data_IF_193701305416
#
_entry.id   IF_193701305416
#
_cell.length_a   1.000
_cell.length_b   1.000
_cell.length_c   1.000
_cell.angle_alpha   90.00
_cell.angle_beta   90.00
_cell.angle_gamma   90.00
#
_symmetry.space_group_name_H-M   'P 1'
#
loop_
_entity.id
_entity.type
_entity.pdbx_description
1 polymer ?
#
# COMPACT_ATOMS: atom_id res chain seq x y z
N UNK A 1 26.58 -3.32 6.67
CA UNK A 1 27.70 -2.67 5.76
C UNK A 1 27.60 -1.11 5.84
N UNK A 2 28.85 -0.47 5.05
CA UNK A 2 29.47 1.12 5.90
C UNK A 2 28.17 1.66 4.89
N UNK A 3 27.35 3.04 5.43
CA UNK A 3 27.15 3.98 4.44
C UNK A 3 28.59 3.86 3.41
N UNK A 4 29.00 3.28 2.67
CA UNK A 4 29.46 3.85 1.40
C UNK A 4 28.57 5.07 1.33
N UNK A 5 29.45 6.24 1.11
CA UNK A 5 28.95 7.62 0.39
C UNK A 5 28.30 7.19 -0.86
N UNK A 6 26.87 7.11 -0.76
CA UNK A 6 26.07 6.53 -2.56
C UNK A 6 26.42 7.53 -3.40
N UNK A 7 27.83 7.19 -3.93
CA UNK A 7 28.19 8.36 -4.92
C UNK A 7 27.02 9.13 -5.90
N UNK A 8 27.16 10.37 -6.03
CA UNK A 8 26.30 10.70 -6.82
C UNK A 8 26.16 10.03 -8.56
N UNK A 9 25.54 9.86 -8.82
CA UNK A 9 25.12 8.99 -9.85
C UNK A 9 24.28 9.53 -11.12
N UNK A 10 24.73 9.39 -12.50
CA UNK A 10 24.32 10.54 -13.60
C UNK A 10 23.23 9.46 -13.49
N UNK A 11 21.52 9.77 -14.03
CA UNK A 11 20.30 9.05 -14.09
C UNK A 11 20.69 8.16 -15.20
N UNK A 12 20.10 7.36 -15.79
CA UNK A 12 20.30 6.45 -16.53
C UNK A 12 19.29 6.89 -17.31
N UNK A 13 19.65 6.93 -18.57
CA UNK A 13 19.00 7.94 -20.18
C UNK A 13 18.01 6.67 -21.01
N UNK A 14 18.20 5.27 -20.70
CA UNK A 14 17.80 4.03 -21.68
C UNK A 14 16.87 3.23 -20.76
N UNK A 15 15.63 2.99 -21.72
CA UNK A 15 14.40 2.17 -20.66
C UNK A 15 14.93 0.79 -19.89
N UNK A 16 15.95 0.17 -20.06
CA UNK A 16 16.57 -0.78 -19.20
C UNK A 16 17.31 -0.47 -18.22
N UNK A 17 17.94 0.98 -18.34
CA UNK A 17 18.59 1.53 -16.98
C UNK A 17 17.10 1.96 -16.04
N UNK A 18 16.02 2.61 -16.72
CA UNK A 18 15.28 3.27 -15.26
C UNK A 18 14.66 2.10 -15.07
N UNK A 19 14.69 0.46 -15.89
CA UNK A 19 13.28 0.16 -15.21
C UNK A 19 14.74 -0.90 -14.44
N UNK A 20 15.67 -1.20 -14.40
CA UNK A 20 17.00 -1.71 -13.43
C UNK A 20 16.96 -0.78 -11.86
N UNK A 21 16.52 0.52 -12.09
CA UNK A 21 16.62 1.07 -11.05
C UNK A 21 15.02 1.61 -10.47
N UNK A 22 13.91 1.09 -10.67
CA UNK A 22 12.80 0.81 -10.31
C UNK A 22 13.09 -0.19 -8.28
N UNK A 23 12.24 0.24 -7.78
CA UNK A 23 12.78 -0.85 -6.33
C UNK A 23 10.94 -0.18 -5.30
N UNK A 24 11.44 0.99 -5.08
CA UNK A 24 10.58 1.79 -4.27
C UNK A 24 8.74 1.65 -4.67
N UNK A 25 8.62 1.75 -5.48
CA UNK A 25 7.14 1.37 -6.18
C UNK A 25 6.74 -0.29 -5.94
N UNK A 26 7.66 -1.28 -6.47
CA UNK A 26 7.03 -2.54 -6.54
C UNK A 26 6.85 -2.81 -4.85
N UNK A 27 8.07 -2.64 -4.13
CA UNK A 27 7.58 -2.72 -2.62
C UNK A 27 6.35 -2.46 -1.94
N UNK A 28 6.39 -1.23 -2.86
CA UNK A 28 4.70 -0.68 -2.03
C UNK A 28 3.53 -1.33 -3.09
N UNK A 29 3.66 -1.53 -3.88
CA UNK A 29 2.55 -2.42 -4.96
C UNK A 29 2.22 -3.60 -4.17
N UNK A 30 3.61 -4.54 -3.80
CA UNK A 30 3.53 -5.89 -2.80
C UNK A 30 2.39 -5.65 -1.77
N UNK A 31 2.64 -4.29 -1.25
CA UNK A 31 1.96 -4.07 0.24
C UNK A 31 0.23 -4.18 -0.47
N UNK A 32 0.09 -3.50 -1.09
CA UNK A 32 -1.35 -2.97 -1.59
C UNK A 32 -1.90 -4.39 -2.16
N UNK A 33 -1.30 -5.21 -3.41
CA UNK A 33 -1.65 -6.44 -3.79
C UNK A 33 -2.32 -7.39 -2.72
N UNK A 34 -1.59 -7.56 -1.64
CA UNK A 34 -1.87 -8.43 -0.33
C UNK A 34 -3.65 -8.33 0.06
N UNK A 35 -3.60 -7.64 0.98
CA UNK A 35 -4.78 -7.60 2.01
C UNK A 35 -6.02 -6.87 1.57
N UNK A 36 -5.38 -5.66 0.88
CA UNK A 36 -6.27 -4.63 0.08
C UNK A 36 -7.26 -5.31 -0.99
N UNK A 37 -6.36 -5.39 -1.98
CA UNK A 37 -7.37 -6.21 -3.33
C UNK A 37 -7.66 -7.57 -2.98
N UNK A 38 -7.21 -8.19 -1.85
CA UNK A 38 -7.36 -9.53 -2.35
C UNK A 38 -8.97 -9.98 -1.36
N UNK A 39 -9.03 -9.02 -0.24
CA UNK A 39 -10.26 -8.67 0.57
C UNK A 39 -10.87 -7.68 0.30
N UNK A 40 -10.81 -6.67 0.22
CA UNK A 40 -11.49 -5.71 0.10
C UNK A 40 -12.12 -5.41 -1.24
N UNK A 41 -11.62 -5.50 -2.58
CA UNK A 41 -11.26 -4.89 -3.74
C UNK A 41 -12.44 -6.23 -4.55
N UNK A 42 -12.10 -7.27 -3.76
CA UNK A 42 -13.08 -8.81 -4.28
C UNK A 42 -14.63 -8.78 -3.72
N UNK A 43 -14.37 -8.36 -2.22
CA UNK A 43 -15.46 -8.26 -1.34
C UNK A 43 -16.49 -7.08 -2.32
N UNK A 44 -15.95 -5.86 -2.52
CA UNK A 44 -16.78 -4.81 -3.26
C UNK A 44 -17.00 -5.26 -4.68
N UNK A 45 -16.41 -5.76 -5.26
CA UNK A 45 -17.25 -6.89 -6.87
C UNK A 45 -17.97 -7.51 -6.23
N UNK A 46 -18.23 -8.61 -5.06
CA UNK A 46 -19.64 -9.31 -4.98
C UNK A 46 -20.19 -8.42 -4.63
N UNK A 47 -20.35 -7.86 -4.13
CA UNK A 47 -21.48 -7.10 -3.49
C UNK A 47 -22.18 -6.25 -4.57
N UNK A 48 -21.03 -5.26 -5.58
CA UNK A 48 -21.78 -4.24 -6.45
C UNK A 48 -21.77 -4.77 -7.91
N UNK A 49 -21.03 -5.75 -8.24
CA UNK A 49 -20.71 -6.30 -9.50
C UNK A 49 -20.21 -5.15 -10.21
N UNK A 50 -20.94 -5.14 -11.87
CA UNK A 50 -19.73 -4.34 -12.49
C UNK A 50 -19.72 -3.09 -13.10
N UNK A 51 -20.86 -2.62 -12.59
CA UNK A 51 -21.24 -1.43 -12.23
C UNK A 51 -20.22 0.17 -12.05
N UNK A 52 -19.71 -0.74 -11.10
CA UNK A 52 -18.69 0.16 -10.49
C UNK A 52 -17.55 0.45 -10.83
N UNK A 53 -16.82 -0.44 -12.07
CA UNK A 53 -15.42 -0.53 -12.08
C UNK A 53 -15.05 0.69 -12.60
N UNK A 54 -15.41 1.44 -13.14
CA UNK A 54 -15.19 3.30 -13.45
C UNK A 54 -14.48 3.76 -11.71
N UNK A 55 -14.82 3.53 -10.92
CA UNK A 55 -14.86 3.95 -8.99
C UNK A 55 -13.74 3.55 -8.84
N UNK A 56 -13.45 2.07 -9.02
CA UNK A 56 -12.36 1.04 -8.72
C UNK A 56 -10.94 1.63 -9.35
N UNK A 57 -11.12 1.87 -10.98
CA UNK A 57 -10.12 2.06 -11.66
C UNK A 57 -9.56 4.14 -11.32
N UNK A 58 -10.77 4.80 -11.03
CA UNK A 58 -10.78 6.48 -9.90
C UNK A 58 -9.52 5.91 -9.11
N UNK A 59 -10.34 5.22 -8.52
CA UNK A 59 -9.72 5.14 -6.90
C UNK A 59 -8.09 4.85 -6.74
N UNK A 60 -7.96 4.27 -7.90
CA UNK A 60 -6.34 3.91 -7.78
C UNK A 60 -5.47 4.67 -8.77
N UNK A 61 -6.41 5.46 -9.41
CA UNK A 61 -5.09 6.12 -10.39
C UNK A 61 -5.08 7.97 -9.67
N UNK A 62 -6.38 8.13 -9.09
CA UNK A 62 -6.34 9.28 -8.30
C UNK A 62 -5.13 9.86 -7.51
N UNK A 63 -4.67 8.37 -6.91
CA UNK A 63 -3.48 8.84 -5.89
C UNK A 63 -2.01 8.32 -6.07
N UNK A 64 -1.95 8.33 -7.59
CA UNK A 64 -0.76 8.11 -7.96
C UNK A 64 -0.09 9.83 -8.08
N UNK A 65 -0.75 11.21 -8.07
CA UNK A 65 -0.24 12.20 -8.59
C UNK A 65 0.23 12.34 -6.92
N UNK A 66 -0.28 12.28 -5.60
CA UNK A 66 -0.16 12.41 -4.12
C UNK A 66 1.33 11.68 -4.29
N UNK A 67 1.17 10.21 -4.66
CA UNK A 67 2.62 9.66 -4.68
C UNK A 67 3.69 10.08 -5.28
N UNK A 68 3.67 11.03 -6.77
CA UNK A 68 4.84 11.62 -7.15
C UNK A 68 4.90 13.06 -6.36
N UNK A 69 3.79 13.44 -5.80
CA UNK A 69 4.77 14.80 -5.18
C UNK A 69 5.05 14.31 -4.01
N UNK A 70 5.18 13.39 -3.27
CA UNK A 70 5.46 12.77 -1.94
C UNK A 70 7.01 12.93 -2.42
N UNK A 71 7.22 11.76 -3.32
CA UNK A 71 8.47 11.29 -4.11
C UNK A 71 9.75 12.33 -4.56
N UNK A 72 8.60 13.89 -5.17
CA UNK A 72 9.44 14.47 -5.63
C UNK A 72 10.05 15.31 -4.39
N UNK A 73 9.32 15.62 -3.50
CA UNK A 73 9.82 16.28 -2.48
C UNK A 73 10.99 15.61 -1.71
N UNK A 74 10.83 14.12 -1.30
CA UNK A 74 11.86 13.09 -1.23
C UNK A 74 13.32 13.65 -1.82
N UNK A 75 12.91 13.29 -3.30
CA UNK A 75 14.55 13.31 -4.36
C UNK A 75 14.80 14.92 -3.61
N UNK A 76 14.24 15.86 -4.11
CA UNK A 76 14.38 17.34 -3.95
C UNK A 76 15.25 18.10 -2.17
N UNK A 77 14.75 16.84 -1.24
CA UNK A 77 15.23 17.80 0.02
C UNK A 77 15.98 16.61 1.05
N UNK A 78 16.04 15.59 0.53
CA UNK A 78 16.52 14.25 0.97
C UNK A 78 15.67 13.38 2.25
N UNK A 79 14.04 13.81 2.16
CA UNK A 79 13.69 14.42 3.31
C UNK A 79 12.38 12.83 3.69
N UNK A 80 12.27 12.36 4.78
CA UNK A 80 11.24 11.64 5.07
C UNK A 80 9.52 12.05 4.81
N UNK A 81 8.75 11.20 4.78
CA UNK A 81 7.42 11.63 4.90
C UNK A 81 7.11 12.97 6.18
N UNK A 82 7.75 12.27 7.46
CA UNK A 82 7.17 12.90 8.70
C UNK A 82 8.37 14.72 8.26
N UNK A 83 9.15 14.86 8.17
CA UNK A 83 9.80 15.72 7.40
C UNK A 83 9.18 16.65 6.28
N UNK A 84 8.92 15.98 5.18
CA UNK A 84 7.40 16.88 4.49
C UNK A 84 6.53 17.49 5.44
N UNK A 85 5.92 16.19 6.06
CA UNK A 85 4.43 16.83 7.16
C UNK A 85 4.79 17.98 8.07
N UNK A 86 6.27 17.88 8.61
CA UNK A 86 7.13 18.87 9.72
C UNK A 86 6.76 20.44 9.10
N UNK A 87 7.11 20.60 8.06
CA UNK A 87 7.10 21.61 7.14
C UNK A 87 5.34 22.62 7.34
N UNK A 88 4.25 21.99 7.49
CA UNK A 88 3.40 22.38 7.04
C UNK A 88 2.90 23.08 8.29
N UNK A 89 2.49 24.64 8.18
CA UNK A 89 2.76 25.42 9.75
C UNK A 89 1.25 24.57 10.46
N UNK A 90 0.98 25.31 11.62
CA UNK A 90 0.54 25.40 12.45
C UNK A 90 0.96 25.11 13.88
N UNK A 91 0.39 24.33 15.01
CA UNK A 91 0.59 24.27 16.16
C UNK A 91 1.83 22.73 16.24
N UNK A 92 2.93 23.28 16.60
CA UNK A 92 4.09 22.37 17.33
C UNK A 92 4.07 21.41 18.23
N UNK A 93 3.98 20.37 18.26
CA UNK A 93 4.01 19.41 20.09
C UNK A 93 5.33 19.30 20.27
N UNK A 94 6.62 19.37 21.10
CA UNK A 94 7.89 18.36 20.68
C UNK A 94 8.41 19.07 19.90
N UNK A 95 8.26 20.14 18.95
CA UNK A 95 9.24 20.72 17.89
C UNK A 95 8.78 19.99 17.01
N UNK A 96 7.56 19.37 16.55
CA UNK A 96 7.02 18.43 15.40
C UNK A 96 5.71 18.97 15.32
N UNK A 97 5.29 19.23 13.92
CA UNK A 97 3.37 19.82 13.34
C UNK A 97 2.58 18.69 13.99
N UNK A 98 1.45 19.46 14.39
CA UNK A 98 0.49 18.72 14.46
C UNK A 98 0.28 17.82 13.15
N UNK A 99 0.14 17.84 12.22
CA UNK A 99 -0.06 17.23 11.08
C UNK A 99 0.83 15.84 11.02
N UNK A 100 2.14 16.06 11.44
CA UNK A 100 2.89 14.99 11.18
C UNK A 100 2.35 13.93 12.85
N UNK A 101 2.37 14.59 13.99
CA UNK A 101 1.57 13.97 14.70
C UNK A 101 0.28 13.04 14.54
N UNK A 102 -0.67 13.70 13.73
CA UNK A 102 -2.23 13.42 13.19
C UNK A 102 -1.49 11.95 12.42
N UNK A 103 -0.45 12.29 11.24
CA UNK A 103 -0.20 11.17 10.57
C UNK A 103 0.34 9.99 11.27
N UNK A 104 1.30 10.14 11.87
CA UNK A 104 1.97 9.02 12.05
C UNK A 104 1.21 8.17 13.63
N UNK A 105 -0.03 8.90 14.19
CA UNK A 105 -1.17 8.50 15.02
C UNK A 105 -2.11 7.64 14.12
N UNK A 106 -2.25 8.19 12.92
CA UNK A 106 -3.11 7.82 11.90
C UNK A 106 -2.37 6.40 10.75
N UNK A 107 -1.33 6.11 11.31
CA UNK A 107 -0.72 5.66 10.24
C UNK A 107 -0.23 4.18 11.64
N UNK A 108 -0.22 4.46 13.22
CA UNK A 108 -0.44 3.68 13.58
C UNK A 108 -1.60 2.96 13.93
N UNK A 109 -2.72 3.82 13.88
CA UNK A 109 -3.67 2.79 14.42
C UNK A 109 -4.31 2.00 13.30
N UNK A 110 -3.96 1.73 11.66
CA UNK A 110 -4.09 1.21 11.25
C UNK A 110 -3.08 -0.50 11.40
N UNK A 111 -2.27 -0.56 12.73
CA UNK A 111 -1.80 -1.51 13.12
C UNK A 111 -2.90 -2.84 13.83
N UNK A 112 -4.48 -2.54 13.86
CA UNK A 112 -5.30 -3.41 13.95
C UNK A 112 -5.70 -3.94 12.85
N UNK A 113 -6.19 -3.66 11.81
CA UNK A 113 -5.57 -4.10 10.52
C UNK A 113 -4.38 -5.01 10.32
N UNK A 114 -3.30 -4.57 10.28
CA UNK A 114 -2.31 -5.69 10.24
C UNK A 114 -2.33 -6.78 11.33
N UNK A 115 -3.18 -6.77 12.59
CA UNK A 115 -2.87 -7.68 13.56
C UNK A 115 -4.50 -8.76 12.71
N UNK A 116 -5.40 -8.49 11.88
CA UNK A 116 -6.22 -9.00 11.30
C UNK A 116 -5.76 -9.76 9.93
N UNK A 117 -4.37 -9.04 9.38
CA UNK A 117 -3.64 -10.05 8.43
C UNK A 117 -2.73 -10.97 8.98
N UNK A 118 -1.99 -10.50 10.19
CA UNK A 118 -1.64 -11.80 10.66
C UNK A 118 -2.69 -12.75 11.30
N UNK A 119 -3.42 -12.61 11.68
CA UNK A 119 -4.27 -13.61 12.04
C UNK A 119 -5.28 -14.71 10.63
N UNK A 120 -4.82 -13.48 9.52
CA UNK A 120 -5.53 -14.28 8.23
C UNK A 120 -4.15 -15.53 7.69
N UNK A 121 -3.42 -14.80 7.79
CA UNK A 121 -2.04 -15.83 7.83
C UNK A 121 -1.78 -17.34 8.67
N UNK A 122 -2.55 -16.80 9.70
CA UNK A 122 -2.24 -18.07 10.86
C UNK A 122 -3.58 -19.30 10.44
N UNK A 123 -4.59 -18.10 10.23
CA UNK A 123 -5.78 -19.14 9.56
C UNK A 123 -5.12 -19.86 8.66
N UNK A 124 -4.71 -18.66 7.62
CA UNK A 124 -4.68 -19.74 6.56
C UNK A 124 -3.44 -21.22 6.46
N UNK A 125 -2.83 -21.12 7.15
CA UNK A 125 -1.66 -22.09 7.71
C UNK A 125 -2.24 -23.18 8.31
N UNK A 126 -3.29 -23.17 9.29
CA UNK A 126 -3.90 -24.07 9.93
C UNK A 126 -4.80 -24.66 8.89
N UNK A 127 -5.33 -24.21 7.67
CA UNK A 127 -6.14 -25.36 6.76
C UNK A 127 -5.09 -25.89 5.90
N UNK A 128 -3.77 -25.45 5.79
CA UNK A 128 -2.77 -26.07 4.75
C UNK A 128 -2.60 -27.64 5.82
N UNK A 129 -1.83 -26.84 6.79
CA UNK A 129 -1.29 -27.60 8.17
C UNK A 129 -1.98 -27.96 9.52
N UNK A 130 -3.20 -28.80 9.26
CA UNK A 130 -3.98 -28.99 10.43
C UNK A 130 -3.31 -29.16 11.27
N UNK A 131 -1.59 -29.21 11.90
CA UNK A 131 -1.75 -30.06 13.07
C UNK A 131 -1.19 -29.29 14.16
N UNK A 132 -1.03 -27.42 14.12
CA UNK A 132 -1.14 -26.51 14.97
C UNK A 132 -2.17 -25.84 14.92
N UNK A 133 -2.68 -24.97 16.17
CA UNK A 133 -3.06 -23.91 16.45
C UNK A 133 -2.84 -22.80 15.40
N UNK A 134 -4.02 -21.82 15.37
CA UNK A 134 -3.62 -20.74 14.76
C UNK A 134 -2.94 -19.54 15.43
N UNK A 135 -2.63 -20.28 16.65
CA UNK A 135 -1.84 -19.50 17.79
C UNK A 135 -0.28 -19.56 17.41
N UNK A 136 -0.18 -20.86 17.65
CA UNK A 136 1.35 -21.70 17.62
C UNK A 136 2.00 -21.09 15.91
N UNK A 137 0.80 -21.04 14.69
CA UNK A 137 0.95 -20.24 13.62
C UNK A 137 1.37 -19.08 13.40
N UNK A 138 0.61 -18.18 14.04
CA UNK A 138 1.03 -16.69 14.59
C UNK A 138 2.27 -16.39 15.06
N UNK A 139 2.52 -17.44 16.37
CA UNK A 139 4.01 -17.29 16.38
C UNK A 139 5.46 -17.55 15.26
N UNK A 140 5.05 -18.66 15.19
CA UNK A 140 5.58 -19.35 13.73
C UNK A 140 6.50 -17.90 12.16
N UNK A 141 4.66 -17.67 12.18
CA UNK A 141 5.21 -16.51 10.93
C UNK A 141 5.58 -15.20 11.56
N UNK A 142 5.40 -14.76 12.77
CA UNK A 142 6.24 -13.78 13.55
C UNK A 142 7.81 -14.26 13.62
N UNK A 143 8.08 -15.00 13.92
CA UNK A 143 9.79 -15.94 14.01
C UNK A 143 10.32 -15.63 12.82
N UNK A 144 9.36 -16.18 11.76
CA UNK A 144 10.32 -16.11 10.49
C UNK A 144 10.00 -14.35 9.72
N UNK A 145 8.93 -14.14 10.16
CA UNK A 145 9.10 -12.53 9.61
C UNK A 145 10.37 -12.11 10.49
N UNK A 146 10.28 -12.15 11.80
CA UNK A 146 11.52 -11.19 12.87
C UNK A 146 13.27 -12.07 12.14
N UNK A 147 12.89 -13.63 11.99
CA UNK A 147 14.38 -13.46 11.69
C UNK A 147 14.87 -13.06 9.93
N UNK A 148 13.56 -12.79 9.23
CA UNK A 148 13.63 -12.14 7.84
C UNK A 148 14.45 -10.69 7.78
N UNK A 149 13.39 -10.08 8.47
CA UNK A 149 14.12 -8.23 9.10
C UNK A 149 15.19 -8.28 9.82
N UNK A 150 15.87 -9.31 10.58
CA UNK A 150 17.21 -9.38 11.21
C UNK A 150 18.28 -9.11 10.36
N UNK A 151 17.95 -9.82 9.10
CA UNK A 151 19.04 -9.93 8.27
C UNK A 151 19.18 -8.78 7.44
N UNK A 152 17.88 -8.14 7.78
CA UNK A 152 17.87 -6.30 7.00
C UNK A 152 18.63 -5.86 5.74
N UNK A 153 18.77 -6.76 4.97
CA UNK A 153 19.26 -6.47 3.40
C UNK A 153 17.74 -6.08 2.93
N UNK A 154 17.50 -4.95 2.42
CA UNK A 154 16.60 -3.62 1.36
C UNK A 154 16.41 -4.72 -0.12
N UNK A 155 17.61 -5.07 -0.49
CA UNK A 155 17.65 -6.10 -1.68
C UNK A 155 17.16 -7.43 -1.69
N UNK A 156 16.94 -8.59 -0.54
CA UNK A 156 16.24 -9.36 -0.19
C UNK A 156 14.86 -9.23 -0.06
N UNK A 157 14.55 -8.10 0.88
CA UNK A 157 13.12 -7.92 0.57
C UNK A 157 12.77 -7.41 -0.59
N UNK A 158 13.18 -6.71 -1.07
CA UNK A 158 12.52 -6.44 -2.69
C UNK A 158 12.36 -7.41 -3.69
N UNK A 159 13.55 -8.05 -3.78
CA UNK A 159 13.85 -9.50 -5.11
C UNK A 159 12.69 -10.61 -4.76
N UNK A 160 12.53 -10.64 -2.87
CA UNK A 160 11.55 -11.80 -2.16
C UNK A 160 9.49 -11.15 -2.48
N UNK A 161 9.95 -9.97 -2.51
CA UNK A 161 8.55 -9.29 -3.02
C UNK A 161 7.70 -9.13 -3.90
N UNK A 162 8.98 -8.79 -4.64
CA UNK A 162 8.62 -8.90 -6.22
C UNK A 162 8.25 -10.20 -7.42
N UNK A 163 9.30 -11.48 -6.44
CA UNK A 163 9.01 -12.42 -6.95
C UNK A 163 7.60 -13.06 -6.29
N UNK A 164 7.42 -12.84 -5.15
CA UNK A 164 5.17 -13.03 -4.67
C UNK A 164 4.67 -12.38 -5.55
N UNK A 165 4.71 -11.18 -5.77
CA UNK A 165 3.99 -10.41 -5.60
C UNK A 165 3.38 -10.26 -7.60
N UNK A 166 4.50 -10.84 -8.56
CA UNK A 166 3.95 -10.84 -9.69
C UNK A 166 4.03 -11.90 -10.25
N UNK A 167 4.21 -13.22 -9.16
CA UNK A 167 3.74 -14.78 -9.60
C UNK A 167 2.14 -15.00 -9.32
N UNK A 168 1.69 -14.29 -8.09
CA UNK A 168 0.51 -14.31 -8.13
C UNK A 168 -0.21 -13.39 -8.83
N UNK A 169 0.12 -12.27 -9.53
CA UNK A 169 -0.87 -11.56 -10.13
C UNK A 169 -0.70 -11.96 -11.53
N UNK A 170 -0.22 -13.11 -11.66
CA UNK A 170 -0.14 -13.88 -12.80
C UNK A 170 -1.78 -14.82 -12.96
N UNK A 171 -1.26 -15.34 -11.92
CA UNK A 171 -2.28 -15.86 -11.67
C UNK A 171 -3.59 -15.64 -11.39
N UNK A 172 -4.12 -14.63 -10.77
CA UNK A 172 -5.27 -13.73 -10.65
C UNK A 172 -5.47 -13.49 -12.29
N UNK A 173 -4.49 -12.92 -12.93
CA UNK A 173 -4.95 -12.38 -14.44
C UNK A 173 -5.37 -13.62 -15.12
N UNK A 174 -4.18 -14.81 -15.26
CA UNK A 174 -4.74 -15.89 -15.99
C UNK A 174 -6.22 -16.48 -15.30
N UNK A 175 -6.88 -16.05 -13.95
CA UNK A 175 -7.79 -16.53 -13.54
C UNK A 175 -9.04 -15.92 -14.84
N UNK A 176 -8.71 -14.59 -14.92
CA UNK A 176 -9.81 -13.63 -15.51
C UNK A 176 -9.94 -13.79 -16.74
N UNK A 177 -8.78 -14.04 -17.71
CA UNK A 177 -8.40 -15.01 -18.82
C UNK A 177 -9.53 -16.59 -18.75
N UNK A 178 -9.65 -16.98 -18.14
CA UNK A 178 -9.95 -18.93 -18.09
C UNK A 178 -10.86 -18.71 -17.53
N UNK A 179 -11.71 -17.49 -16.89
CA UNK A 179 -12.84 -17.32 -16.82
C UNK A 179 -14.15 -16.90 -18.03
N UNK A 180 -13.59 -16.74 -18.85
CA UNK A 180 -13.58 -16.32 -20.18
C UNK A 180 -14.70 -17.99 -20.78
N UNK A 181 -14.08 -19.04 -20.42
CA UNK A 181 -14.48 -20.52 -20.86
C UNK A 181 -15.64 -21.06 -20.23
N UNK A 182 -15.81 -20.87 -19.28
CA UNK A 182 -16.89 -20.70 -17.91
C UNK A 182 -17.91 -20.19 -18.06
N UNK A 183 -19.07 -20.80 -17.54
CA UNK A 183 -20.41 -20.21 -16.85
C UNK A 183 -20.25 -18.76 -16.78
N UNK A 184 -19.40 -18.68 -15.69
CA UNK A 184 -19.00 -17.08 -15.59
C UNK A 184 -18.56 -15.90 -16.34
N UNK A 185 -18.45 -16.26 -17.65
CA UNK A 185 -17.84 -15.57 -18.92
C UNK A 185 -18.30 -14.27 -18.48
N UNK A 186 -17.42 -12.89 -18.50
CA UNK A 186 -17.78 -11.85 -18.46
C UNK A 186 -18.30 -11.32 -19.89
N UNK A 187 -19.46 -10.92 -20.08
CA UNK A 187 -19.94 -10.40 -21.50
C UNK A 187 -19.25 -8.91 -21.36
N UNK A 188 -19.27 -8.25 -22.78
CA UNK A 188 -18.59 -7.15 -23.19
C UNK A 188 -19.69 -6.04 -22.89
N UNK A 189 -21.43 -6.75 -22.62
CA UNK A 189 -22.12 -5.53 -22.07
C UNK A 189 -21.91 -5.36 -20.18
N UNK A 190 -21.35 -6.57 -19.83
CA UNK A 190 -21.45 -5.97 -18.76
C UNK A 190 -20.21 -5.51 -18.19
N UNK A 191 -18.88 -5.50 -19.22
CA UNK A 191 -17.52 -4.40 -19.27
C UNK A 191 -18.16 -3.19 -19.49
N UNK A 192 -19.32 -3.15 -20.30
CA UNK A 192 -19.70 -1.31 -20.62
C UNK A 192 -20.71 -1.19 -19.56
N UNK A 193 -21.13 -1.63 -18.84
CA UNK A 193 -21.72 -1.27 -17.45
C UNK A 193 -20.59 -0.61 -16.60
N UNK A 194 -19.86 -1.14 -16.42
CA UNK A 194 -18.85 -0.38 -15.74
C UNK A 194 -18.43 0.97 -15.99
N UNK A 195 -18.47 0.98 -17.35
CA UNK A 195 -17.95 2.33 -17.63
C UNK A 195 -18.79 3.53 -18.12
N UNK A 196 -20.35 3.14 -17.66
CA UNK A 196 -21.64 3.76 -17.88
C UNK A 196 -21.42 5.24 -16.73
N UNK A 197 -20.32 5.18 -15.71
CA UNK A 197 -20.21 5.98 -14.60
C UNK A 197 -21.68 6.33 -13.99
N UNK A 198 -22.83 5.52 -13.71
CA UNK A 198 -23.69 4.86 -13.17
C UNK A 198 -23.46 4.55 -10.96
N UNK A 199 -24.23 4.59 -10.40
CA UNK A 199 -23.77 4.38 -9.24
C UNK A 199 -24.62 2.95 -9.13
N UNK A 200 -24.12 2.27 -8.03
CA UNK A 200 -25.37 0.52 -8.17
C UNK A 200 -26.08 1.28 -7.31
N UNK A 201 -27.49 0.72 -7.58
CA UNK A 201 -28.91 1.19 -6.47
C UNK A 201 -28.32 0.43 -5.38
N UNK A 202 -27.61 -0.90 -5.22
CA UNK A 202 -27.38 -0.98 -3.77
C UNK A 202 -26.05 -1.35 -3.36
N UNK A 203 -25.42 -1.31 -2.22
CA UNK A 203 -24.22 -1.22 -1.77
C UNK A 203 -23.21 -0.02 -2.15
N UNK A 204 -24.11 1.18 -2.98
CA UNK A 204 -23.05 2.53 -3.28
C UNK A 204 -22.55 3.12 -2.16
N UNK A 205 -23.15 3.47 -1.09
CA UNK A 205 -22.72 3.99 0.04
C UNK A 205 -21.57 2.85 0.33
N UNK A 206 -21.62 1.66 0.19
CA UNK A 206 -20.48 0.78 0.99
C UNK A 206 -19.23 0.87 -0.22
N UNK A 207 -19.25 0.69 -1.50
CA UNK A 207 -18.36 0.96 -2.64
C UNK A 207 -17.76 2.43 -2.58
N UNK A 208 -18.52 3.28 -2.31
CA UNK A 208 -17.56 4.86 -1.96
C UNK A 208 -16.98 4.83 -0.57
N UNK A 209 -17.44 4.14 0.32
CA UNK A 209 -16.74 4.17 1.33
C UNK A 209 -15.41 3.58 1.61
N UNK A 210 -15.41 2.13 0.56
CA UNK A 210 -13.91 1.51 0.29
C UNK A 210 -13.03 2.25 -0.90
N UNK A 211 -13.67 2.50 -1.56
CA UNK A 211 -12.64 3.56 -2.41
C UNK A 211 -11.38 4.12 -1.61
N UNK A 212 -11.86 4.76 -0.62
CA UNK A 212 -10.14 5.20 0.15
C UNK A 212 -9.05 3.81 0.39
N UNK A 213 -9.65 2.74 0.40
CA UNK A 213 -8.95 1.28 0.92
C UNK A 213 -8.91 0.56 -0.52
N UNK A 214 -9.11 1.00 -1.55
CA UNK A 214 -8.53 0.35 -2.77
C UNK A 214 -7.58 1.03 -3.42
N UNK A 215 -6.30 0.21 -4.01
CA UNK A 215 -5.32 0.90 -4.82
C UNK A 215 -3.96 1.44 -3.56
N UNK A 216 -3.39 2.01 -3.73
CA UNK A 216 -2.65 2.84 -2.69
C UNK A 216 -3.16 3.72 -2.20
N UNK A 217 -3.11 2.65 -0.62
CA UNK A 217 -3.96 3.70 0.55
C UNK A 217 -2.83 4.57 0.98
N UNK A 218 -3.52 5.15 2.22
CA UNK A 218 -2.84 6.34 3.39
C UNK A 218 -1.13 6.21 3.88
N UNK A 219 -1.31 4.68 4.19
CA UNK A 219 -0.14 3.88 4.96
C UNK A 219 0.61 3.69 3.63
N UNK A 220 0.96 3.17 2.45
CA UNK A 220 1.17 3.43 1.02
C UNK A 220 2.55 4.28 1.00
N UNK A 221 1.37 5.35 0.58
CA UNK A 221 1.84 7.00 0.11
C UNK A 221 2.93 7.28 1.31
N UNK A 222 1.98 7.00 2.79
CA UNK A 222 3.20 7.17 3.53
C UNK A 222 4.52 7.05 4.45
N UNK A 223 4.70 5.11 3.54
CA UNK A 223 5.66 4.73 3.40
C UNK A 223 6.42 4.73 2.63
N UNK A 224 6.37 5.02 1.06
CA UNK A 224 6.87 5.38 -0.22
C UNK A 224 8.16 6.60 -0.03
N UNK A 225 7.89 8.15 0.34
CA UNK A 225 9.68 8.07 0.56
C UNK A 225 10.69 8.20 1.19
N UNK A 226 10.18 6.88 2.35
CA UNK A 226 11.30 6.20 3.31
C UNK A 226 11.58 5.15 2.23
N UNK A 227 11.46 4.37 1.11
CA UNK A 227 11.77 3.09 0.18
C UNK A 227 12.53 3.99 -0.85
N UNK A 228 12.21 5.04 -0.82
CA UNK A 228 13.09 5.74 -2.14
C UNK A 228 14.22 6.68 -1.32
N UNK A 229 14.24 6.57 0.05
CA UNK A 229 15.37 7.38 0.66
C UNK A 229 15.73 5.61 0.80
N UNK A 230 15.70 4.85 1.10
CA UNK A 230 16.78 3.46 1.24
C UNK A 230 17.01 2.72 0.14
N UNK A 231 16.30 3.02 -0.84
CA UNK A 231 16.88 2.88 -2.00
C UNK A 231 18.23 3.78 -2.55
N UNK A 232 18.45 5.32 -2.45
CA UNK A 232 19.18 6.20 -2.33
C UNK A 232 19.09 7.24 -3.63
N UNK A 233 17.84 7.57 -3.67
CA UNK A 233 17.46 8.76 -5.12
C UNK A 233 17.74 9.17 -4.89
N UNK A 234 17.42 10.16 -3.27
CA UNK A 234 18.48 11.63 -2.91
C UNK A 234 19.49 11.62 -3.08
N UNK A 235 20.25 10.85 -2.57
CA UNK A 235 22.04 10.37 -2.56
C UNK A 235 22.47 10.48 -3.90
N UNK A 236 22.03 10.09 -4.72
CA UNK A 236 22.32 9.52 -6.27
C UNK A 236 22.07 11.08 -7.13
N UNK A 237 21.08 11.82 -6.59
CA UNK A 237 21.00 13.16 -7.10
C UNK A 237 22.18 14.08 -6.57
N UNK A 238 22.49 14.00 -5.42
CA UNK A 238 23.60 14.63 -4.81
C UNK A 238 23.04 15.90 -3.95
N UNK A 239 23.47 16.68 -3.35
CA UNK A 239 22.99 17.69 -2.40
C UNK A 239 22.64 18.70 -3.53
N UNK A 240 21.78 19.46 -3.08
CA UNK A 240 21.09 20.99 -3.90
C UNK A 240 22.36 21.94 -4.35
N UNK A 241 22.66 21.88 -5.64
CA UNK A 241 23.17 23.32 -6.15
C UNK A 241 22.66 24.01 -6.64
N UNK A 242 22.94 24.99 -7.35
CA UNK A 242 22.29 26.23 -8.39
C UNK A 242 22.94 26.02 -9.61
N UNK A 243 23.22 24.55 -9.94
CA UNK A 243 23.97 24.17 -11.28
C UNK A 243 22.99 23.41 -12.20
N UNK A 244 23.52 23.71 -13.56
CA UNK A 244 22.73 22.90 -15.04
C UNK A 244 23.26 21.51 -14.70
N UNK A 245 23.80 21.10 -14.15
CA UNK A 245 24.31 19.66 -13.81
C UNK A 245 23.45 18.90 -12.93
N UNK A 246 23.42 19.98 -12.10
CA UNK A 246 22.32 19.34 -10.86
C UNK A 246 20.73 19.08 -11.42
N UNK A 247 20.73 20.34 -12.00
CA UNK A 247 19.16 20.22 -12.62
C UNK A 247 18.70 18.63 -14.03
N UNK A 248 19.93 18.85 -14.42
CA UNK A 248 19.90 17.96 -15.62
C UNK A 248 20.10 16.11 -14.37
N UNK A 249 20.83 15.91 -13.42
CA UNK A 249 20.99 14.92 -12.53
C UNK A 249 19.46 14.79 -11.89
N UNK A 250 18.55 15.64 -11.40
CA UNK A 250 17.18 15.80 -10.74
C UNK A 250 16.24 15.26 -12.13
N UNK A 251 16.56 15.74 -13.07
CA UNK A 251 15.46 15.56 -14.13
C UNK A 251 15.15 14.44 -14.60
N UNK A 252 16.57 13.89 -14.42
CA UNK A 252 16.61 12.67 -15.02
C UNK A 252 16.19 11.20 -13.93
N UNK A 253 16.58 11.48 -12.32
CA UNK A 253 16.34 10.57 -11.36
C UNK A 253 15.19 10.60 -10.92
N UNK A 254 13.93 11.77 -11.46
CA UNK A 254 12.95 12.32 -11.76
C UNK A 254 11.99 11.15 -12.34
N UNK A 255 12.07 11.29 -13.51
CA UNK A 255 12.05 10.13 -14.54
C UNK A 255 12.02 8.96 -13.89
N UNK A 256 12.93 8.48 -13.45
CA UNK A 256 12.99 7.17 -12.59
C UNK A 256 12.36 7.11 -11.97
N UNK A 257 11.56 7.85 -10.92
CA UNK A 257 10.73 8.19 -9.64
C UNK A 257 9.12 8.20 -10.38
N UNK A 258 9.29 8.83 -11.34
CA UNK A 258 7.36 8.49 -12.23
C UNK A 258 8.08 7.54 -12.90
N UNK A 259 8.71 7.04 -13.34
CA UNK A 259 8.31 5.61 -14.15
C UNK A 259 8.39 4.43 -12.97
N UNK A 260 8.95 4.17 -11.99
CA UNK A 260 8.99 4.04 -11.02
C UNK A 260 7.58 3.92 -10.40
N UNK A 261 7.05 4.84 -9.82
CA UNK A 261 5.42 5.13 -9.71
C UNK A 261 4.50 4.56 -10.54
N UNK A 262 4.57 4.78 -11.72
CA UNK A 262 3.69 4.36 -12.80
C UNK A 262 3.87 3.06 -13.15
N UNK A 263 4.68 1.80 -13.24
CA UNK A 263 4.71 0.81 -12.91
C UNK A 263 4.27 0.31 -11.80
N UNK A 264 4.55 0.59 -10.87
CA UNK A 264 3.63 0.91 -9.46
C UNK A 264 1.99 0.60 -9.65
N UNK A 265 1.29 1.43 -10.34
CA UNK A 265 0.23 2.52 -10.36
C UNK A 265 -0.31 1.19 -11.24
N UNK A 266 0.49 1.26 -12.44
CA UNK A 266 -0.29 0.21 -13.55
C UNK A 266 -0.40 -1.41 -12.94
N UNK A 267 0.63 -1.47 -12.41
CA UNK A 267 0.73 -3.35 -11.50
C UNK A 267 -0.29 -3.13 -11.25
N UNK A 268 -0.76 -1.91 -9.94
CA UNK A 268 -1.79 -2.29 -9.21
C UNK A 268 -3.36 -1.97 -9.34
N UNK A 269 -3.47 -1.37 -10.29
CA UNK A 269 -4.35 -1.33 -11.25
C UNK A 269 -5.32 -2.15 -11.88
N UNK A 270 -4.02 -3.18 -12.35
CA UNK A 270 -4.16 -4.30 -13.45
C UNK A 270 -4.84 -5.46 -12.84
N UNK A 271 -4.39 -5.70 -11.45
CA UNK A 271 -4.43 -6.52 -10.04
C UNK A 271 -6.22 -6.39 -9.92
N UNK A 272 -6.10 -4.85 -9.06
CA UNK A 272 -7.33 -4.22 -8.07
C UNK A 272 -8.45 -5.06 -9.35
N UNK A 273 -8.46 -4.28 -10.58
CA UNK A 273 -9.53 -4.36 -11.65
C UNK A 273 -9.64 -6.25 -11.97
N UNK A 274 -8.45 -6.96 -12.21
CA UNK A 274 -8.84 -8.54 -12.10
C UNK A 274 -9.71 -9.11 -10.75
N UNK A 275 -8.97 -8.64 -9.77
CA UNK A 275 -9.77 -9.23 -8.35
C UNK A 275 -11.46 -8.64 -8.24
N UNK A 276 -11.61 -7.20 -8.63
CA UNK A 276 -12.89 -6.82 -9.08
C UNK A 276 -13.70 -7.57 -9.89
N UNK A 277 -13.36 -7.92 -10.93
CA UNK A 277 -13.38 -8.49 -12.00
C UNK A 277 -13.92 -9.76 -11.81
N UNK A 278 -13.38 -10.40 -10.62
CA UNK A 278 -13.38 -11.67 -10.47
C UNK A 278 -14.34 -11.58 -9.20
N UNK A 279 -14.63 -10.98 -8.31
CA UNK A 279 -15.37 -10.84 -6.84
C UNK A 279 -16.87 -10.23 -8.15
N UNK A 280 -17.33 -9.50 -8.99
CA UNK A 280 -18.19 -9.24 -9.89
C UNK A 280 -18.68 -9.91 -10.89
N UNK A 281 -17.91 -10.87 -10.99
CA UNK A 281 -18.39 -11.98 -12.31
C UNK A 281 -19.05 -13.52 -11.53
N UNK A 282 -17.75 -14.00 -10.64
CA UNK A 282 -17.95 -15.45 -9.67
C UNK A 282 -18.70 -15.04 -8.12
N UNK A 283 -18.34 -14.18 -7.90
CA UNK A 283 -18.85 -14.16 -5.99
C UNK A 283 -20.16 -13.44 -5.79
N UNK A 284 -20.12 -12.56 -7.16
CA UNK A 284 -21.86 -11.81 -6.97
C UNK A 284 -22.64 -12.97 -7.43
N UNK A 285 -22.12 -13.80 -8.53
CA UNK A 285 -23.66 -14.44 -9.12
C UNK A 285 -23.48 -15.89 -7.85
N UNK A 286 -22.63 -16.10 -7.65
CA UNK A 286 -22.77 -17.25 -6.30
C UNK A 286 -23.52 -16.51 -4.73
N UNK A 287 -23.46 -15.42 -5.19
CA UNK A 287 -24.64 -14.14 -3.72
C UNK A 287 -23.72 -14.95 -2.75
N UNK A 288 -21.88 -15.09 -2.63
CA UNK A 288 -20.96 -15.19 -1.49
C UNK A 288 -20.38 -13.69 -1.39
N UNK A 289 -21.13 -13.24 -0.35
CA UNK A 289 -20.30 -11.97 0.45
C UNK A 289 -19.33 -12.03 0.82
N UNK A 290 -17.83 -12.22 1.14
CA UNK A 290 -17.07 -12.48 1.83
C UNK A 290 -16.72 -11.89 2.69
N UNK A 291 -17.12 -12.53 4.03
CA UNK A 291 -17.20 -12.02 5.32
C UNK A 291 -16.48 -12.97 6.44
N UNK A 292 -15.73 -12.90 7.61
CA UNK A 292 -15.40 -13.35 8.45
C UNK A 292 -14.12 -14.19 8.60
N UNK A 293 -14.16 -15.16 9.41
CA UNK A 293 -12.38 -16.02 9.33
C UNK A 293 -12.50 -16.80 8.14
N UNK A 294 -13.54 -16.66 7.21
CA UNK A 294 -13.21 -17.75 5.96
C UNK A 294 -13.56 -16.90 4.68
N UNK A 295 -12.80 -15.88 4.97
CA UNK A 295 -12.83 -15.05 3.68
C UNK A 295 -11.68 -15.28 2.87
N UNK A 296 -10.54 -15.80 3.09
CA UNK A 296 -9.98 -16.75 2.20
C UNK A 296 -10.39 -17.95 1.35
N UNK A 297 -10.88 -18.55 2.21
CA UNK A 297 -11.91 -19.63 1.32
C UNK A 297 -12.99 -19.78 0.67
N UNK A 298 -14.15 -17.86 1.31
CA UNK A 298 -14.93 -17.64 0.21
C UNK A 298 -14.37 -17.30 -1.00
N UNK A 299 -13.15 -16.58 -0.71
CA UNK A 299 -12.50 -16.02 -2.33
C UNK A 299 -12.09 -17.17 -3.18
N UNK A 300 -11.51 -18.09 -2.45
CA UNK A 300 -11.19 -19.23 -3.12
C UNK A 300 -11.79 -20.04 -3.82
N UNK A 301 -13.23 -19.26 -3.82
CA UNK A 301 -13.88 -20.24 -5.02
C UNK A 301 -14.13 -19.65 -6.43
N UNK A 302 -13.19 -18.07 -6.34
CA UNK A 302 -13.08 -17.62 -7.79
C UNK A 302 -12.36 -18.42 -8.12
N UNK A 303 -11.23 -18.98 -7.82
CA UNK A 303 -10.34 -19.51 -8.55
C UNK A 303 -10.68 -21.37 -8.77
N UNK A 304 -11.44 -21.83 -7.66
CA UNK A 304 -11.56 -23.23 -7.96
C UNK A 304 -12.78 -23.08 -9.42
N UNK A 305 -13.72 -22.03 -9.07
CA UNK A 305 -14.71 -22.54 -10.15
C UNK A 305 -14.26 -22.08 -11.30
N UNK A 306 -13.21 -21.16 -11.56
CA UNK A 306 -12.70 -20.79 -12.92
C UNK A 306 -11.82 -21.47 -13.27
N UNK A 307 -10.87 -22.48 -12.75
CA UNK A 307 -9.37 -23.11 -13.17
C UNK A 307 -9.60 -24.77 -12.63
N UNK A 308 -10.78 -24.64 -11.83
CA UNK A 308 -10.87 -26.44 -11.18
C UNK A 308 -10.19 -26.51 -10.18
N UNK A 309 -10.53 -27.69 -9.40
CA UNK A 309 -10.00 -27.82 -7.80
C UNK A 309 -8.87 -27.39 -7.51
N UNK A 310 -7.84 -28.08 -8.39
CA UNK A 310 -6.30 -27.97 -7.87
C UNK A 310 -6.04 -26.35 -7.70
N UNK A 311 -6.62 -25.18 -8.19
CA UNK A 311 -6.26 -24.63 -8.35
C UNK A 311 -6.72 -23.24 -6.74
N UNK A 312 -7.18 -24.75 -6.09
CA UNK A 312 -7.20 -24.47 -4.33
C UNK A 312 -6.29 -24.04 -3.82
N UNK A 313 -5.11 -24.74 -4.12
CA UNK A 313 -3.68 -25.24 -3.54
C UNK A 313 -2.65 -24.32 -3.61
N UNK A 314 -3.37 -23.63 -5.10
CA UNK A 314 -2.59 -22.78 -5.21
C UNK A 314 -2.66 -21.14 -5.21
N UNK A 315 -3.91 -21.10 -5.28
CA UNK A 315 -4.52 -19.83 -4.30
C UNK A 315 -3.93 -19.76 -2.68
N UNK A 316 -4.24 -20.94 -2.10
CA UNK A 316 -3.41 -20.53 -0.91
C UNK A 316 -2.09 -20.47 -0.48
N UNK A 317 -1.38 -20.85 -1.52
CA UNK A 317 -0.26 -20.94 -1.18
C UNK A 317 0.20 -19.15 -1.56
N UNK A 318 -0.41 -18.80 -2.59
CA UNK A 318 -0.09 -17.27 -2.98
C UNK A 318 -1.00 -16.35 -2.32
N UNK A 319 -1.78 -16.63 -1.70
CA UNK A 319 -2.82 -15.94 -0.21
C UNK A 319 -1.70 -15.79 1.21
N UNK A 320 -0.78 -17.16 0.87
CA UNK A 320 0.09 -16.89 2.23
C UNK A 320 1.20 -15.84 1.75
N UNK A 321 1.89 -15.54 0.53
CA UNK A 321 2.78 -15.37 0.08
C UNK A 321 2.08 -13.87 -0.10
N UNK A 322 1.38 -13.55 -0.21
CA UNK A 322 0.93 -11.93 -0.49
C UNK A 322 0.06 -11.26 0.55
N UNK A 323 -0.41 -11.82 1.74
CA UNK A 323 -0.97 -11.00 3.01
C UNK A 323 0.89 -11.48 3.78
N UNK A 324 1.54 -12.43 3.82
CA UNK A 324 2.68 -12.34 4.49
C UNK A 324 3.52 -10.76 3.71
N UNK A 325 4.07 -10.80 2.65
CA UNK A 325 4.21 -9.77 1.76
C UNK A 325 4.38 -8.36 2.39
N UNK A 326 2.51 -8.45 2.70
CA UNK A 326 1.96 -6.75 3.49
C UNK A 326 2.56 -7.16 5.19
N UNK A 327 2.69 -7.74 5.55
CA UNK A 327 2.97 -8.23 7.07
C UNK A 327 4.61 -7.27 6.97
N UNK A 328 5.56 -8.10 6.38
CA UNK A 328 6.86 -7.94 6.21
C UNK A 328 6.82 -6.62 5.79
N UNK A 329 6.22 -5.75 4.84
CA UNK A 329 6.39 -4.60 4.57
C UNK A 329 6.20 -3.47 5.07
N UNK A 330 4.77 -4.03 6.10
CA UNK A 330 4.26 -2.91 6.82
C UNK A 330 5.00 -2.99 8.32
N UNK A 331 5.84 -4.19 9.11
CA UNK A 331 6.72 -4.28 9.66
C UNK A 331 7.95 -3.88 9.79
N UNK A 332 8.60 -3.41 8.75
CA UNK A 332 10.04 -2.61 8.11
C UNK A 332 9.60 -1.44 8.25
N UNK A 333 8.59 -1.45 7.59
CA UNK A 333 8.13 0.65 7.64
C UNK A 333 7.74 0.56 8.62
N UNK A 334 7.06 0.27 9.33
CA UNK A 334 6.99 0.43 11.06
C UNK A 334 8.01 0.90 11.61
N UNK A 335 9.25 0.38 11.29
CA UNK A 335 10.77 0.31 12.18
C UNK A 335 11.12 1.90 11.94
N UNK A 336 11.35 1.78 10.80
CA UNK A 336 11.58 3.16 10.36
C UNK A 336 10.82 4.20 10.33
N UNK A 337 9.64 4.16 10.31
CA UNK A 337 8.70 5.43 10.47
C UNK A 337 8.80 5.99 12.56
N UNK A 338 8.79 4.96 13.36
CA UNK A 338 8.52 5.06 14.30
C UNK A 338 10.15 5.42 14.56
N UNK A 339 10.84 5.06 14.62
CA UNK A 339 12.39 5.36 14.88
C UNK A 339 12.45 6.85 14.03
N UNK A 340 12.31 7.59 13.09
CA UNK A 340 12.61 8.76 12.85
C UNK A 340 11.19 9.74 13.14
N UNK A 341 10.56 9.52 13.49
CA UNK A 341 9.16 9.98 14.38
C UNK A 341 9.79 10.31 15.74
N UNK A 342 10.67 8.85 16.60
CA UNK A 342 11.14 9.20 18.01
C UNK A 342 12.27 10.17 17.75
N UNK A 343 13.14 10.34 16.75
CA UNK A 343 14.28 11.05 16.24
C UNK A 343 13.62 12.33 16.33
N UNK A 344 12.86 12.93 15.75
CA UNK A 344 11.93 13.90 15.73
C UNK A 344 11.51 15.12 16.54
N UNK A 345 11.13 14.35 17.51
CA UNK A 345 10.35 14.30 18.90
C UNK A 345 11.90 14.45 19.84
N UNK A 346 12.79 14.43 19.50
CA UNK A 346 14.20 14.86 19.88
C UNK A 346 14.40 13.53 21.60
N UNK A 347 14.10 11.73 21.54
CA UNK A 347 14.30 11.17 22.29
C UNK A 347 15.62 10.75 22.69
N UNK A 348 16.36 11.18 23.26
CA UNK A 348 17.62 10.98 23.55
C UNK A 348 18.39 10.23 23.28
N UNK A 349 17.59 8.83 23.27
CA UNK A 349 17.91 7.39 23.49
C UNK A 349 18.49 7.00 21.70
N UNK A 350 17.65 7.82 20.94
CA UNK A 350 17.85 7.61 19.24
C UNK A 350 18.78 8.83 18.86
N UNK A 351 20.06 9.14 20.42
CA UNK A 351 21.22 10.00 19.37
C UNK A 351 22.24 9.48 19.09
N UNK A 352 22.74 10.15 18.02
CA UNK A 352 23.70 9.34 16.91
C UNK A 352 23.41 8.16 16.30
N UNK A 353 23.89 7.94 15.20
CA UNK A 353 23.68 6.62 13.99
C UNK A 353 23.40 5.44 14.38
N UNK A 354 24.54 5.07 15.14
CA UNK A 354 24.76 3.43 15.63
C UNK A 354 22.95 3.63 16.38
N UNK A 355 22.88 4.36 17.58
CA UNK A 355 21.45 4.33 17.98
C UNK A 355 20.13 4.47 17.30
N UNK A 356 20.39 5.45 16.18
CA UNK A 356 19.24 5.27 15.48
C UNK A 356 18.96 3.43 14.90
N UNK A 357 19.90 2.89 14.35
CA UNK A 357 19.82 1.84 13.60
C UNK A 357 19.78 1.37 14.53
N UNK A 358 19.95 0.64 15.55
CA UNK A 358 19.45 -0.22 16.92
C UNK A 358 18.01 0.07 17.11
N UNK A 359 17.51 0.98 17.20
CA UNK A 359 16.08 1.61 17.41
C UNK A 359 15.13 1.22 15.95
N UNK A 360 15.81 1.40 14.83
CA UNK A 360 14.85 0.74 14.11
C UNK A 360 14.51 -0.52 13.79
N UNK A 361 15.64 -1.32 14.35
CA UNK A 361 15.72 -3.05 14.30
C UNK A 361 14.89 -3.07 15.25
N UNK A 362 15.34 -2.52 16.61
CA UNK A 362 14.38 -3.10 17.98
C UNK A 362 12.88 -2.17 17.69
N UNK A 363 12.26 -1.76 16.84
CA UNK A 363 10.74 -0.90 16.97
C UNK A 363 10.47 -2.15 15.47
N UNK A 364 11.33 -2.61 14.51
CA UNK A 364 10.80 -3.61 13.52
C UNK A 364 10.68 -4.52 13.86
N UNK A 365 11.26 -5.16 14.99
CA UNK A 365 10.34 -6.68 15.63
C UNK A 365 9.63 -6.31 16.55
N UNK A 366 9.96 -5.12 17.40
CA UNK A 366 9.17 -4.93 18.88
C UNK A 366 7.37 -4.83 18.17
N UNK A 367 6.91 -3.84 16.92
CA UNK A 367 5.55 -3.91 16.79
C UNK A 367 5.22 -4.78 15.85
N UNK A 368 5.91 -6.08 15.38
CA UNK A 368 5.36 -7.20 14.80
C UNK A 368 5.13 -8.39 16.39
N UNK A 369 5.93 -7.98 17.47
CA UNK A 369 6.04 -8.35 18.78
C UNK A 369 4.38 -8.27 19.44
N UNK A 370 4.09 -6.99 19.23
CA UNK A 370 2.92 -6.36 19.93
C UNK A 370 1.55 -6.52 18.74
N UNK A 371 2.09 -6.91 17.66
CA UNK A 371 0.76 -7.69 16.92
C UNK A 371 0.78 -8.84 17.65
N UNK A 372 2.08 -9.67 17.60
CA UNK A 372 1.49 -11.18 17.94
C UNK A 372 0.88 -11.17 19.36
N UNK A 373 1.05 -10.29 20.52
CA UNK A 373 0.94 -10.39 21.75
C UNK A 373 -1.03 -10.04 21.64
N UNK A 374 -1.11 -8.86 20.57
CA UNK A 374 -2.69 -8.79 20.27
C UNK A 374 -3.44 -10.14 19.89
N UNK A 375 -2.95 -10.69 19.19
CA UNK A 375 -3.72 -11.88 18.67
C UNK A 375 -3.70 -13.14 18.99
N UNK A 376 -2.70 -13.33 20.16
CA UNK A 376 -3.23 -13.88 21.17
C UNK A 376 -4.00 -13.92 22.57
N UNK A 377 -4.25 -12.68 22.81
CA UNK A 377 -5.72 -12.29 23.76
C UNK A 377 -6.82 -12.07 22.54
N UNK A 378 -7.00 -11.40 21.80
CA UNK A 378 -8.44 -11.39 21.03
C UNK A 378 -8.03 -12.07 19.58
N UNK A 379 -8.57 -12.97 19.54
CA UNK A 379 -9.03 -13.59 17.97
C UNK A 379 -9.81 -13.15 17.01
N UNK A 380 -10.30 -11.88 16.75
CA UNK A 380 -11.46 -11.09 16.14
C UNK A 380 -10.83 -10.72 15.07
N UNK A 381 -10.10 -11.51 13.97
CA UNK A 381 -9.39 -10.95 13.42
C UNK A 381 -9.91 -10.08 11.48
N UNK A 382 -11.26 -10.18 11.45
CA UNK A 382 -11.59 -9.65 10.15
C UNK A 382 -12.55 -8.54 10.54
N UNK A 383 -13.35 -8.18 11.92
CA UNK A 383 -13.51 -6.88 12.43
C UNK A 383 -12.09 -5.85 12.48
N UNK A 384 -11.05 -6.78 13.22
CA UNK A 384 -10.01 -5.34 13.10
C UNK A 384 -9.33 -5.00 11.67
N UNK A 385 -9.00 -6.10 10.59
CA UNK A 385 -9.00 -6.06 9.12
C UNK A 385 -10.16 -4.18 8.88
N UNK A 386 -11.46 -4.66 8.74
CA UNK A 386 -12.37 -3.40 8.40
C UNK A 386 -12.38 -2.43 9.17
N UNK A 387 -12.23 -2.25 10.12
CA UNK A 387 -11.97 -0.90 11.45
C UNK A 387 -10.58 -0.43 11.15
N UNK A 388 -9.39 -0.97 10.90
CA UNK A 388 -8.20 -1.04 10.28
C UNK A 388 -8.33 -0.10 9.25
N UNK A 389 -9.14 -0.47 8.35
CA UNK A 389 -9.31 0.11 6.85
C UNK A 389 -9.88 1.14 6.73
N UNK A 390 -10.76 1.53 7.47
CA UNK A 390 -11.55 3.04 7.92
C UNK A 390 -10.89 3.79 8.27
N UNK A 391 -9.77 3.64 9.48
CA UNK A 391 -8.78 4.33 9.76
C UNK A 391 -8.02 5.13 8.87
N UNK A 392 -7.40 3.83 8.04
CA UNK A 392 -6.72 4.61 7.05
C UNK A 392 -7.04 5.67 6.02
N UNK A 393 -8.86 5.58 5.53
CA UNK A 393 -9.50 6.43 5.10
C UNK A 393 -9.04 8.03 5.38
N UNK A 394 -9.60 8.06 6.90
CA UNK A 394 -9.19 9.52 7.41
C UNK A 394 -7.86 9.61 7.81
N UNK A 395 -6.69 9.23 7.18
CA UNK A 395 -5.40 9.26 7.11
C UNK A 395 -5.09 10.53 5.71
N UNK A 396 -5.68 9.88 4.59
CA UNK A 396 -5.78 10.14 3.46
C UNK A 396 -6.06 11.88 3.17
N UNK A 397 -7.03 12.61 4.31
CA UNK A 397 -7.57 14.05 3.99
C UNK A 397 -6.12 14.36 4.25
N UNK A 398 -5.02 14.86 5.61
CA UNK A 398 -4.27 15.88 6.03
C UNK A 398 -3.19 15.60 5.74
N UNK A 399 -3.13 14.29 5.22
CA UNK A 399 -1.67 14.25 3.65
C UNK A 399 -2.27 14.65 2.80
N UNK A 400 -2.92 14.84 1.77
CA UNK A 400 -3.19 15.03 0.50
C UNK A 400 -3.17 16.78 0.75
N UNK A 401 -3.83 17.07 2.03
CA UNK A 401 -3.77 18.68 2.56
C UNK A 401 -2.37 19.19 2.58
N UNK A 402 -1.17 18.46 3.45
CA UNK A 402 0.25 18.65 3.40
C UNK A 402 0.64 18.34 1.92
N UNK A 403 0.46 17.54 1.33
CA UNK A 403 0.90 17.28 -0.33
C UNK A 403 0.81 18.54 -0.87
N UNK A 404 -0.31 19.01 -1.25
CA UNK A 404 -0.84 20.32 -2.08
C UNK A 404 -0.38 21.47 -1.09
N UNK A 405 -0.18 21.70 0.26
CA UNK A 405 0.31 22.94 0.70
C UNK A 405 2.08 23.34 0.20
N UNK A 406 2.48 21.89 -0.02
CA UNK A 406 4.15 22.77 0.00
C UNK A 406 4.07 21.97 -1.68
N UNK A 407 3.24 21.99 -2.70
CA UNK A 407 3.48 21.57 -4.28
C UNK A 407 2.79 23.18 -4.61
N UNK A 408 2.33 23.99 -3.69
CA UNK A 408 2.28 24.82 -3.85
C UNK A 408 3.17 26.03 -3.41
N UNK A 409 4.21 25.92 -3.00
CA UNK A 409 5.12 26.80 -2.11
C UNK A 409 6.38 26.27 -2.64
N UNK A 410 6.21 25.28 -3.68
CA UNK A 410 7.73 25.50 -4.27
C UNK A 410 8.12 26.50 -5.48
N UNK A 411 9.40 26.49 -5.64
CA UNK A 411 9.76 27.98 -7.04
C UNK A 411 9.23 27.30 -8.21
N UNK A 412 8.82 27.83 -8.96
CA UNK A 412 8.26 27.96 -10.33
C UNK A 412 8.87 26.45 -11.19
N UNK A 413 10.57 27.11 -10.38
CA UNK A 413 11.67 26.03 -11.62
C UNK A 413 11.53 24.78 -11.60
N UNK A 414 10.85 24.47 -9.97
CA UNK A 414 11.06 22.47 -9.58
C UNK A 414 9.72 22.28 -9.68
N UNK A 415 8.45 22.98 -9.96
CA UNK A 415 7.05 23.06 -9.63
C UNK A 415 6.55 21.28 -10.82
N UNK A 416 5.68 20.97 -10.84
CA UNK A 416 4.84 20.20 -11.52
C UNK A 416 4.19 20.51 -12.49
N UNK A 417 4.07 19.90 -13.57
CA UNK A 417 3.76 20.39 -14.63
C UNK A 417 2.04 20.63 -14.15
N UNK A 418 1.73 21.33 -14.81
CA UNK A 418 0.18 22.22 -14.88
C UNK A 418 -0.91 20.60 -14.60
N UNK A 419 -0.50 20.08 -15.72
CA UNK A 419 -1.52 18.34 -15.63
C UNK A 419 -1.55 18.11 -14.32
N UNK A 420 -0.17 17.44 -14.03
CA UNK A 420 -0.20 17.03 -12.51
C UNK A 420 -0.54 17.86 -11.45
N UNK A 421 -0.43 19.08 -11.46
CA UNK A 421 -1.23 20.01 -10.51
C UNK A 421 -2.62 19.61 -10.44
N UNK A 422 -3.17 19.94 -11.59
CA UNK A 422 -4.29 19.23 -12.01
C UNK A 422 -4.97 18.12 -11.20
N UNK A 423 -4.03 17.51 -11.58
CA UNK A 423 -4.46 16.44 -11.12
C UNK A 423 -4.25 15.88 -9.81
N UNK A 424 -3.59 16.41 -8.97
CA UNK A 424 -3.56 16.65 -7.66
C UNK A 424 -4.88 17.40 -7.06
N UNK A 425 -5.20 18.77 -7.65
CA UNK A 425 -6.29 19.38 -6.98
C UNK A 425 -7.93 18.48 -7.39
N UNK A 426 -8.02 17.95 -8.41
CA UNK A 426 -8.84 16.90 -8.67
C UNK A 426 -8.83 15.36 -7.50
N UNK A 427 -7.67 14.62 -7.31
CA UNK A 427 -7.20 13.80 -6.18
C UNK A 427 -7.89 14.18 -5.00
N UNK A 428 -7.35 15.63 -4.44
CA UNK A 428 -8.15 15.99 -3.19
C UNK A 428 -9.21 15.96 -2.95
N UNK A 429 -10.27 16.66 -3.94
CA UNK A 429 -11.51 16.83 -4.34
C UNK A 429 -12.19 15.74 -3.84
N UNK A 430 -11.48 14.31 -4.69
CA UNK A 430 -12.13 12.92 -4.55
C UNK A 430 -11.99 12.57 -3.28
N UNK A 431 -10.69 12.12 -2.92
CA UNK A 431 -10.29 11.93 -1.62
C UNK A 431 -11.13 12.30 -0.77
N UNK A 432 -11.72 13.95 -0.46
CA UNK A 432 -12.44 14.81 0.94
C UNK A 432 -14.24 14.49 0.43
N UNK A 433 -14.80 14.03 -0.81
CA UNK A 433 -15.98 13.48 -1.29
C UNK A 433 -15.75 12.30 -0.65
N UNK A 434 -15.17 10.91 -0.64
CA UNK A 434 -15.54 9.25 -0.29
C UNK A 434 -14.82 9.55 0.81
N UNK A 435 -14.04 10.69 1.27
CA UNK A 435 -14.02 10.46 2.93
C UNK A 435 -15.10 10.82 3.85
N UNK A 436 -15.77 12.02 3.40
CA UNK A 436 -17.14 12.57 4.01
C UNK A 436 -17.58 11.67 3.61
N UNK A 437 -18.35 10.56 2.60
CA UNK A 437 -19.16 9.75 2.68
C UNK A 437 -18.97 8.60 3.51
N UNK A 438 -17.60 8.25 3.83
CA UNK A 438 -16.98 7.29 5.14
C UNK A 438 -17.97 7.58 6.04
N UNK A 439 -17.25 9.12 6.73
CA UNK A 439 -17.60 9.41 7.98
C UNK A 439 -19.48 9.44 8.06
N UNK A 440 -20.19 9.66 7.16
CA UNK A 440 -21.59 9.78 7.23
C UNK A 440 -22.13 8.08 7.11
N UNK A 441 -21.55 7.38 6.78
CA UNK A 441 -21.90 5.78 7.23
C UNK A 441 -21.32 5.22 8.19
N UNK A 442 -20.31 5.16 9.09
CA UNK A 442 -19.92 5.16 10.36
C UNK A 442 -20.89 6.02 11.57
N UNK A 443 -21.63 7.39 10.81
CA UNK A 443 -22.44 7.92 11.93
C UNK A 443 -23.33 7.14 11.93
N UNK A 444 -24.18 6.36 10.99
CA UNK A 444 -24.85 5.46 11.29
C UNK A 444 -26.17 6.35 10.14
N UNK A 445 -25.75 7.27 9.69
CA UNK A 445 -27.01 7.78 8.54
C UNK A 445 -26.88 7.17 7.25
#
# INVERSE_FOLDING_TARGET
>A
MAVEQRAIREAPTGARGLLRNIGPGVIVSGSVVGSGELLVTTRMGAEVGFVFLWGVILACLVKYAIQLELGRQCILRNSSTIDILDQVPGQRFRGVSWIAWLCVAGYFSVTVAVIGILGSVAGLMVTIFPFMSEHIWAVVVFLVMSLLLWRGLYEDLETMVTILVSTFSLVVIGSVLALQGTSYAIDGEQIASGFRFAMPSEGAFVALALMGSVGATAVELFMYPYWIVEKGYPDFVGPKEDSDEWRARYRGWMRVLMTDAGVCTGIALAITCAYYLLGASVLNQLQVLPEGMKVVEQVSLIFTETIGGWAYYIFMFGGFCTLFSTLLVFAASSGRIGADFLQKIQVGALAGEENYRRWVRILQIGFPFLWLLFILADPRTLDFVLKGANANNLLLIPMAYAVLHLAMRVPKEERMSLWTELALLFTIWAIINFTAINVFQLAGY
#
